data_IF_963289716669
#
_entry.id   IF_963289716669
#
_cell.length_a   1.000
_cell.length_b   1.000
_cell.length_c   1.000
_cell.angle_alpha   90.00
_cell.angle_beta   90.00
_cell.angle_gamma   90.00
#
_symmetry.space_group_name_H-M   'P 1'
#
loop_
_entity.id
_entity.type
_entity.pdbx_description
1 polymer ?
#
# COMPACT_ATOMS: atom_id res chain seq x y z
N UNK A 1 12.65 -42.36 -35.33
CA UNK A 1 12.25 -41.83 -35.35
C UNK A 1 12.19 -41.06 -34.19
N UNK A 2 12.24 -40.75 -34.24
CA UNK A 2 12.02 -40.02 -33.85
C UNK A 2 11.96 -39.22 -33.30
N UNK A 3 11.83 -38.98 -33.45
CA UNK A 3 12.03 -37.75 -32.89
C UNK A 3 12.09 -36.98 -31.79
N UNK A 4 11.66 -36.90 -31.51
CA UNK A 4 11.55 -36.04 -31.33
C UNK A 4 11.61 -35.32 -30.77
N UNK A 5 11.23 -35.07 -30.45
CA UNK A 5 11.43 -33.95 -30.11
C UNK A 5 11.62 -34.03 -29.92
N UNK A 6 11.27 -33.24 -29.26
CA UNK A 6 11.30 -32.64 -28.53
C UNK A 6 11.31 -31.70 -28.24
N UNK A 7 11.23 -31.51 -27.81
CA UNK A 7 10.92 -31.14 -27.39
C UNK A 7 10.84 -29.39 -27.27
N UNK A 8 10.99 -29.91 -26.45
CA UNK A 8 10.85 -29.18 -25.92
C UNK A 8 10.68 -28.10 -25.46
N UNK A 9 10.93 -27.84 -25.12
CA UNK A 9 10.73 -27.64 -24.42
C UNK A 9 10.57 -26.53 -24.11
N UNK A 10 10.37 -26.18 -24.18
CA UNK A 10 10.22 -25.05 -23.58
C UNK A 10 9.67 -24.33 -22.86
N UNK A 11 10.22 -24.00 -22.06
CA UNK A 11 9.93 -23.90 -21.06
C UNK A 11 10.57 -22.47 -20.84
N UNK A 12 9.61 -22.02 -20.42
CA UNK A 12 9.04 -21.05 -20.23
C UNK A 12 9.46 -20.56 -19.22
N UNK A 13 9.88 -20.52 -18.65
CA UNK A 13 9.53 -19.44 -17.62
C UNK A 13 9.69 -18.67 -17.58
N UNK A 14 8.67 -18.28 -17.16
CA UNK A 14 8.33 -16.84 -16.98
C UNK A 14 8.77 -16.78 -15.92
N UNK A 15 8.86 -16.10 -15.63
CA UNK A 15 9.34 -15.23 -14.49
C UNK A 15 8.63 -14.77 -13.89
N UNK A 16 8.02 -14.08 -13.52
CA UNK A 16 6.92 -13.73 -13.24
C UNK A 16 8.07 -12.64 -12.34
N UNK A 17 7.51 -11.71 -12.59
CA UNK A 17 8.27 -11.08 -11.79
C UNK A 17 7.66 -10.40 -11.07
N UNK A 18 7.36 -10.13 -10.68
CA UNK A 18 6.56 -9.09 -9.51
C UNK A 18 7.14 -8.52 -8.79
N UNK A 19 7.14 -7.37 -8.68
CA UNK A 19 7.68 -6.26 -8.13
C UNK A 19 6.95 -6.31 -7.12
N UNK A 20 6.64 -6.29 -6.26
CA UNK A 20 6.50 -5.75 -5.06
C UNK A 20 6.66 -5.33 -4.72
N UNK A 21 5.88 -3.88 -4.79
CA UNK A 21 5.76 -2.72 -3.72
C UNK A 21 6.03 -2.69 -2.66
N UNK A 22 6.06 -3.53 -2.17
CA UNK A 22 6.16 -3.70 -0.65
C UNK A 22 6.74 -2.51 -0.53
N UNK A 23 7.28 -1.57 -0.23
CA UNK A 23 8.16 -0.61 0.21
C UNK A 23 7.09 0.35 0.39
N UNK A 24 6.20 1.01 -0.73
CA UNK A 24 5.77 1.65 -0.84
C UNK A 24 5.42 2.90 -0.12
N UNK A 25 5.73 3.24 0.83
CA UNK A 25 5.41 4.27 1.37
C UNK A 25 4.66 5.13 0.60
N UNK A 26 4.73 5.65 0.09
CA UNK A 26 4.49 6.63 -0.65
C UNK A 26 3.34 6.46 -1.69
N UNK A 27 3.04 4.82 -1.98
CA UNK A 27 2.24 4.46 -3.20
C UNK A 27 0.96 5.49 -3.71
N UNK A 28 0.65 5.87 -4.66
CA UNK A 28 -0.65 6.66 -4.99
C UNK A 28 -1.82 5.53 -4.80
N UNK A 29 -1.90 4.12 -4.50
CA UNK A 29 -2.82 3.86 -4.24
C UNK A 29 -2.85 3.72 -2.34
N UNK A 30 -1.69 3.86 -1.45
CA UNK A 30 -2.11 4.22 -0.59
C UNK A 30 -2.17 5.34 -0.11
N UNK A 31 -2.24 6.50 -0.50
CA UNK A 31 -2.38 7.78 -0.12
C UNK A 31 -3.73 8.07 -0.65
N UNK A 32 -4.66 6.98 -1.43
CA UNK A 32 -6.21 7.49 -1.63
C UNK A 32 -6.70 6.52 -0.95
N UNK A 33 -6.23 5.70 -0.26
CA UNK A 33 -6.93 4.91 0.75
C UNK A 33 -7.14 5.78 2.15
N UNK A 34 -5.89 6.11 2.24
CA UNK A 34 -5.53 6.40 3.88
C UNK A 34 -6.51 8.01 3.79
N UNK A 35 -6.38 8.53 2.35
CA UNK A 35 -7.53 9.84 2.41
C UNK A 35 -9.06 9.23 2.50
N UNK A 36 -9.05 8.41 2.10
CA UNK A 36 -10.95 8.45 2.00
C UNK A 36 -10.92 7.57 3.58
N UNK A 37 -9.78 6.91 4.63
CA UNK A 37 -9.79 6.56 5.78
C UNK A 37 -10.12 7.71 6.41
N UNK A 38 -9.04 8.75 6.49
CA UNK A 38 -9.67 10.05 7.15
C UNK A 38 -10.86 10.86 7.14
N UNK A 39 -11.53 11.08 5.66
CA UNK A 39 -12.50 11.54 5.08
C UNK A 39 -13.61 10.55 6.11
N UNK A 40 -13.52 9.03 6.12
CA UNK A 40 -14.72 8.68 6.54
C UNK A 40 -14.84 8.90 8.21
N UNK A 41 -13.91 9.43 9.02
CA UNK A 41 -13.58 9.68 10.24
C UNK A 41 -14.44 10.67 10.42
N UNK A 42 -14.52 12.32 9.35
CA UNK A 42 -14.52 12.88 9.49
C UNK A 42 -13.94 14.09 9.73
N UNK A 43 -12.79 13.87 9.69
CA UNK A 43 -11.36 14.50 9.93
C UNK A 43 -10.98 15.33 8.69
N UNK A 44 -10.32 16.69 8.72
CA UNK A 44 -10.20 17.21 7.07
C UNK A 44 -8.47 16.90 7.09
N UNK A 45 -8.72 17.16 6.00
CA UNK A 45 -7.33 16.78 5.01
C UNK A 45 -7.03 17.26 4.01
N UNK A 46 -7.89 17.03 3.03
CA UNK A 46 -8.21 17.20 1.70
C UNK A 46 -7.24 16.13 1.03
N UNK A 47 -5.86 15.79 1.39
CA UNK A 47 -5.65 14.64 0.38
C UNK A 47 -4.37 14.18 0.77
N UNK A 48 -3.85 13.01 0.93
CA UNK A 48 -2.84 12.80 1.77
C UNK A 48 -1.57 12.56 0.62
N UNK A 49 -0.95 13.76 0.94
CA UNK A 49 0.63 13.68 0.42
C UNK A 49 1.91 12.99 0.41
N UNK A 50 1.71 12.51 1.92
CA UNK A 50 3.05 11.62 2.71
C UNK A 50 2.72 10.49 2.98
N UNK A 51 3.06 9.50 3.04
CA UNK A 51 2.58 8.36 3.77
C UNK A 51 4.35 7.95 4.73
N UNK A 52 4.25 7.77 5.52
CA UNK A 52 5.64 7.26 6.54
C UNK A 52 4.78 5.69 6.68
N UNK A 53 4.87 4.82 6.17
CA UNK A 53 4.29 3.23 7.36
C UNK A 53 5.77 2.69 8.14
N UNK A 54 5.23 3.03 9.14
CA UNK A 54 6.20 2.39 10.74
C UNK A 54 6.11 0.95 10.80
N UNK A 55 4.98 -0.03 10.69
CA UNK A 55 5.05 -1.11 10.52
C UNK A 55 3.63 -1.46 9.98
N UNK A 56 3.34 -2.81 10.23
CA UNK A 56 2.10 -3.21 9.68
C UNK A 56 0.59 -2.59 10.12
N UNK A 57 0.17 -2.24 9.13
CA UNK A 57 -0.71 -0.74 9.13
C UNK A 57 -0.90 -0.33 10.51
N UNK A 58 0.65 0.74 10.42
CA UNK A 58 0.69 1.62 10.69
C UNK A 58 1.13 2.72 9.78
N UNK A 59 0.89 3.58 10.09
CA UNK A 59 1.16 5.21 8.90
C UNK A 59 0.80 6.46 9.40
N UNK A 60 1.73 6.94 9.04
CA UNK A 60 1.94 8.32 9.69
C UNK A 60 1.62 9.08 8.55
N UNK A 61 0.89 10.28 8.23
CA UNK A 61 0.26 11.10 7.18
C UNK A 61 0.32 12.43 7.16
N UNK A 62 0.62 13.24 6.15
CA UNK A 62 0.75 14.52 5.76
C UNK A 62 -0.51 14.90 5.11
N UNK A 63 -1.21 15.75 5.45
CA UNK A 63 -2.77 15.77 4.38
C UNK A 63 -1.65 17.33 3.79
N UNK A 64 -2.53 17.30 2.21
CA UNK A 64 -2.72 18.68 1.97
C UNK A 64 -2.68 19.90 2.46
N UNK A 65 -3.60 20.12 3.24
CA UNK A 65 -3.79 21.01 4.01
C UNK A 65 -2.99 21.09 5.59
N UNK A 66 -1.85 20.41 5.46
CA UNK A 66 -1.00 20.60 6.18
C UNK A 66 -1.13 19.25 7.79
N UNK A 67 -2.30 19.16 8.01
CA UNK A 67 -2.79 18.56 9.11
C UNK A 67 -1.81 16.91 9.22
N UNK A 68 -1.21 16.17 9.93
CA UNK A 68 -0.82 14.88 10.18
C UNK A 68 -1.73 14.33 11.03
N UNK A 69 -1.63 13.23 10.59
CA UNK A 69 -2.88 11.89 11.12
C UNK A 69 -1.48 10.77 11.53
N UNK A 70 -1.79 9.87 12.54
CA UNK A 70 -1.10 8.91 13.30
C UNK A 70 -2.71 7.86 12.75
N UNK A 71 -2.18 7.20 11.83
CA UNK A 71 -3.83 5.34 11.20
C UNK A 71 -3.00 4.44 11.06
N UNK A 72 -3.28 3.64 12.43
CA UNK A 72 -3.48 2.32 12.61
C UNK A 72 -4.52 1.43 12.86
N UNK A 73 -4.49 0.10 13.12
CA UNK A 73 -5.25 -0.89 13.93
C UNK A 73 -4.67 -1.23 15.12
N UNK A 74 -5.84 -0.97 15.97
CA UNK A 74 -5.46 -1.42 17.60
C UNK A 74 -5.70 -2.45 17.65
N UNK A 75 -5.70 -2.94 18.89
CA UNK A 75 -5.80 -4.22 19.35
C UNK A 75 -7.31 -4.78 18.94
N UNK A 76 -8.36 -4.03 18.86
CA UNK A 76 -9.26 -4.56 18.77
C UNK A 76 -9.71 -4.75 17.01
N UNK A 77 -8.67 -4.28 16.29
CA UNK A 77 -8.88 -4.46 15.07
C UNK A 77 -9.56 -3.45 14.28
N UNK A 78 -9.90 -2.18 15.02
CA UNK A 78 -10.43 -0.95 14.76
C UNK A 78 -9.17 -0.19 14.29
N UNK A 79 -9.68 0.44 12.86
CA UNK A 79 -8.79 1.45 12.23
C UNK A 79 -8.96 3.03 13.42
N UNK A 80 -7.64 3.41 13.82
CA UNK A 80 -7.73 4.63 14.51
C UNK A 80 -7.13 5.51 13.82
N UNK A 81 -7.66 6.91 14.03
CA UNK A 81 -7.21 8.02 13.50
C UNK A 81 -6.41 8.83 13.92
N UNK A 82 -5.47 9.51 14.61
CA UNK A 82 -5.29 10.14 15.80
C UNK A 82 -3.92 11.46 14.91
N UNK A 83 -5.17 12.50 15.25
CA UNK A 83 -4.21 13.89 14.92
C UNK A 83 -2.83 14.08 15.76
N UNK A 84 -1.84 14.70 15.30
CA UNK A 84 -1.07 14.53 15.36
C UNK A 84 -0.17 16.34 15.48
#
# INVERSE_FOLDING_TARGET
MSKHVTGLALTISMTALFVVPSLAEDDATTRKDLTAVIALQGLPCGEVVSVKTQGDNDHMVTCKDKNRYHIFINSAGRVVVEKQ
#
